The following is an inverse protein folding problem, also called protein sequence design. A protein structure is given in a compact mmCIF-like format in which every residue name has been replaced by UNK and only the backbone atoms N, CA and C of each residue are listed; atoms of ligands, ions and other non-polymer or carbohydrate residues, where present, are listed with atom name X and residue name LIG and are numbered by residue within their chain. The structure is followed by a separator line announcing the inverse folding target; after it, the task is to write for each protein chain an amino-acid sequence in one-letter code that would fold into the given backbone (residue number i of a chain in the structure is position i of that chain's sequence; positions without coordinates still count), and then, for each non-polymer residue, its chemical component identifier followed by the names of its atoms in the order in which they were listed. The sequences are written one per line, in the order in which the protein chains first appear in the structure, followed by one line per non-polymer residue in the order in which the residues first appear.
data_IF_463760016602
#
_entry.id   IF_463760016602
#
_cell.length_a   1.000
_cell.length_b   1.000
_cell.length_c   1.000
_cell.angle_alpha   90.00
_cell.angle_beta   90.00
_cell.angle_gamma   90.00
#
_symmetry.space_group_name_H-M   'P 1'
#
loop_
_entity.id
_entity.type
_entity.pdbx_description
1 polymer ?
#
# COMPACT_ATOMS: atom_id res chain seq x y z
N UNK A 1 -14.17 -0.02 21.00
CA UNK A 1 -13.74 0.24 19.66
C UNK A 1 -12.59 0.04 19.77
N UNK A 2 -11.89 -1.34 19.00
CA UNK A 2 -10.53 -1.21 19.18
C UNK A 2 -9.37 -0.74 17.61
N UNK A 3 -8.51 -0.11 18.34
CA UNK A 3 -7.77 1.10 17.87
C UNK A 3 -6.01 0.74 18.30
N UNK A 4 -5.22 0.14 17.23
CA UNK A 4 -3.64 0.50 17.59
C UNK A 4 -4.10 2.05 17.38
N UNK A 5 -2.62 2.08 17.87
CA UNK A 5 -2.37 4.03 17.72
C UNK A 5 -0.77 3.67 17.55
N UNK A 6 -0.33 4.48 16.87
CA UNK A 6 1.29 4.61 16.79
C UNK A 6 1.64 5.83 16.45
N UNK A 7 2.76 6.34 16.62
CA UNK A 7 3.14 7.95 16.81
C UNK A 7 4.84 7.20 15.65
N UNK A 8 4.65 8.48 15.01
CA UNK A 8 6.38 8.15 13.96
C UNK A 8 6.58 9.40 13.65
N UNK A 9 7.66 9.56 13.74
CA UNK A 9 8.77 10.78 13.51
C UNK A 9 8.63 10.92 12.05
N UNK A 10 8.90 12.12 11.19
CA UNK A 10 9.32 11.72 9.77
C UNK A 10 10.73 12.38 9.69
N UNK A 11 11.42 10.94 9.01
CA UNK A 11 12.76 11.70 9.07
C UNK A 11 13.54 11.51 7.72
N UNK A 12 14.14 12.58 7.35
CA UNK A 12 15.36 13.34 6.29
C UNK A 12 14.49 12.05 5.27
N UNK A 13 15.04 10.86 5.36
CA UNK A 13 15.18 9.67 4.52
C UNK A 13 13.48 9.52 4.25
N UNK A 14 12.86 10.11 5.15
CA UNK A 14 11.17 9.46 4.32
C UNK A 14 10.33 10.47 3.71
N UNK A 15 11.22 11.39 3.14
CA UNK A 15 10.55 12.95 2.44
C UNK A 15 11.53 12.94 0.97
N UNK A 16 10.75 13.97 0.00
CA UNK A 16 11.02 14.13 -1.12
C UNK A 16 11.75 14.95 -1.18
N UNK A 17 12.39 15.77 -3.07
CA UNK A 17 12.94 16.93 -2.81
C UNK A 17 12.07 18.13 -2.45
N UNK A 18 10.93 18.14 -2.00
CA UNK A 18 9.84 19.32 -1.63
C UNK A 18 10.19 19.34 -0.27
N UNK A 19 10.56 18.39 0.71
CA UNK A 19 10.75 17.92 1.81
C UNK A 19 8.92 17.53 2.46
N UNK A 20 8.21 16.48 1.31
CA UNK A 20 7.10 16.16 1.75
C UNK A 20 7.13 14.76 1.63
N UNK A 21 6.45 13.97 2.99
CA UNK A 21 6.57 12.67 2.90
C UNK A 21 6.20 11.46 1.36
N UNK A 22 7.37 11.16 1.19
CA UNK A 22 7.06 10.32 0.07
C UNK A 22 5.92 8.87 0.64
N UNK A 23 5.08 8.65 -1.01
CA UNK A 23 4.53 7.60 -0.49
C UNK A 23 4.96 6.34 -0.26
N UNK A 24 5.51 5.67 -0.70
CA UNK A 24 6.43 4.72 -0.07
C UNK A 24 6.61 4.91 1.44
N UNK A 25 7.13 5.92 1.96
CA UNK A 25 7.41 6.35 3.41
C UNK A 25 5.93 5.82 3.70
N UNK A 26 4.92 6.68 3.77
CA UNK A 26 3.33 6.55 4.11
C UNK A 26 3.28 5.19 4.50
N UNK A 27 2.98 4.37 3.19
CA UNK A 27 2.70 3.05 2.80
C UNK A 27 3.15 2.08 4.18
N UNK A 28 5.13 2.41 4.39
CA UNK A 28 5.59 1.36 5.45
C UNK A 28 5.34 1.85 6.41
N UNK A 29 4.87 3.35 6.72
CA UNK A 29 4.28 3.74 8.21
C UNK A 29 3.38 2.94 8.52
N UNK A 30 2.35 2.61 7.77
CA UNK A 30 0.89 2.24 7.49
C UNK A 30 0.77 0.50 7.95
N UNK A 31 1.86 0.06 7.10
CA UNK A 31 2.08 -1.45 7.09
C UNK A 31 2.93 -1.70 8.60
N UNK A 32 4.09 -0.99 8.92
CA UNK A 32 4.41 -1.47 10.44
C UNK A 32 3.18 -1.10 11.62
N UNK A 33 2.59 0.02 11.58
CA UNK A 33 0.81 0.01 12.42
C UNK A 33 0.12 -1.25 11.99
N UNK A 34 0.18 -1.98 11.06
CA UNK A 34 -0.92 -2.84 10.55
C UNK A 34 -0.31 -4.47 11.07
N UNK A 35 1.10 -4.59 11.06
CA UNK A 35 1.85 -5.69 11.45
C UNK A 35 1.21 -5.21 13.09
N UNK A 36 2.39 -4.51 13.72
CA UNK A 36 1.31 -4.86 15.45
C UNK A 36 0.45 -4.43 16.13
N UNK A 37 -0.18 -4.07 14.80
CA UNK A 37 -1.61 -4.54 15.27
C UNK A 37 -2.59 -5.83 15.40
N UNK A 38 -1.31 -6.50 14.38
CA UNK A 38 -1.76 -7.91 14.35
C UNK A 38 -1.44 -8.47 14.91
N UNK A 39 -0.21 -8.22 15.64
CA UNK A 39 0.59 -8.77 16.63
C UNK A 39 -0.62 -9.19 18.36
N UNK A 40 -0.64 -7.79 18.48
CA UNK A 40 -1.62 -7.36 19.63
C UNK A 40 -2.92 -8.07 19.70
N UNK A 41 -3.33 -8.70 18.15
CA UNK A 41 -4.96 -9.35 18.16
C UNK A 41 -4.49 -11.10 18.08
N UNK A 42 -3.46 -11.29 18.06
CA UNK A 42 -3.18 -12.28 18.18
C UNK A 42 -3.12 -13.11 16.18
N UNK A 43 -2.59 -12.69 15.75
CA UNK A 43 -2.84 -12.96 13.76
C UNK A 43 -1.67 -12.51 13.26
N UNK A 44 -0.42 -11.76 13.66
CA UNK A 44 0.49 -11.47 13.60
C UNK A 44 1.76 -12.57 12.96
N UNK A 45 2.64 -12.23 12.64
CA UNK A 45 3.92 -12.84 12.15
C UNK A 45 3.62 -14.58 12.66
N UNK A 46 4.06 -14.11 14.33
CA UNK A 46 4.37 -15.63 15.12
C UNK A 46 3.21 -16.33 14.81
N UNK A 47 1.49 -15.69 14.90
CA UNK A 47 1.03 -17.08 15.02
C UNK A 47 0.23 -17.83 13.94
N UNK A 48 0.94 -16.86 12.62
CA UNK A 48 0.35 -17.45 11.29
C UNK A 48 1.46 -17.95 10.71
N UNK A 49 2.95 -18.06 11.08
CA UNK A 49 3.78 -18.96 10.43
C UNK A 49 3.30 -19.96 10.96
N UNK A 50 3.50 -20.59 12.10
CA UNK A 50 3.76 -22.03 12.55
C UNK A 50 2.40 -22.62 11.90
N UNK A 51 1.45 -21.94 11.18
CA UNK A 51 0.37 -22.41 10.46
C UNK A 51 0.81 -22.57 8.81
N UNK A 52 1.95 -21.93 8.37
CA UNK A 52 2.29 -22.33 6.99
C UNK A 52 0.93 -21.18 6.79
N UNK A 53 0.53 -19.96 6.95
CA UNK A 53 -0.34 -19.21 6.38
C UNK A 53 0.27 -17.99 6.43
N UNK A 54 0.30 -17.02 5.17
CA UNK A 54 1.18 -15.64 4.91
C UNK A 54 -0.29 -14.91 4.38
N UNK A 55 0.07 -13.48 4.72
CA UNK A 55 -1.02 -12.50 4.67
C UNK A 55 -0.47 -11.94 3.11
N UNK A 56 -1.05 -11.65 1.83
CA UNK A 56 -0.53 -10.86 1.02
C UNK A 56 -1.44 -9.43 0.84
N UNK A 57 -1.35 -8.44 0.56
CA UNK A 57 -1.93 -7.64 0.33
C UNK A 57 -1.70 -7.18 -0.80
N UNK A 58 -3.13 -6.48 -1.52
CA UNK A 58 -3.15 -6.87 -3.01
C UNK A 58 -3.82 -5.47 -3.33
N UNK A 59 -4.37 -4.80 -1.92
CA UNK A 59 -4.74 -3.64 -2.76
C UNK A 59 -4.21 -2.14 -1.65
N UNK A 60 -4.11 -1.20 -2.02
CA UNK A 60 -4.54 0.13 -1.51
C UNK A 60 -5.38 0.92 -2.08
N UNK A 61 -5.90 1.37 -1.14
CA UNK A 61 -6.45 3.20 -1.56
C UNK A 61 -6.10 4.30 -0.49
N UNK A 62 -5.51 5.32 -0.63
CA UNK A 62 -5.36 6.29 0.48
C UNK A 62 -5.62 7.67 -0.08
N UNK A 63 -5.81 8.34 0.95
CA UNK A 63 -6.48 10.11 0.21
C UNK A 63 -5.14 10.70 1.19
N UNK A 64 -4.92 11.41 1.06
CA UNK A 64 -3.69 12.86 1.52
C UNK A 64 -4.93 14.06 0.91
N UNK A 65 -5.49 14.33 2.91
CA UNK A 65 -6.16 15.91 2.74
C UNK A 65 -5.05 17.31 2.78
N UNK A 66 -3.66 16.84 2.94
CA UNK A 66 -2.67 17.90 2.59
C UNK A 66 -1.01 17.42 2.41
N UNK A 67 -0.15 17.63 2.00
CA UNK A 67 1.26 17.55 2.01
C UNK A 67 1.54 17.24 3.37
N UNK A 68 2.06 15.99 4.17
CA UNK A 68 3.04 15.51 5.13
C UNK A 68 4.93 16.39 4.99
N UNK A 69 4.79 16.95 6.03
CA UNK A 69 6.05 17.79 6.02
C UNK A 69 7.26 17.26 6.65
N UNK A 70 8.32 17.40 6.74
CA UNK A 70 9.32 16.70 7.05
C UNK A 70 9.49 17.15 8.43
N UNK A 71 9.73 16.47 9.01
CA UNK A 71 9.95 16.82 11.23
C UNK A 71 8.18 17.10 11.55
N UNK A 72 7.55 16.70 11.08
CA UNK A 72 5.96 16.19 11.43
C UNK A 72 5.80 15.40 12.02
N UNK A 73 5.08 15.29 13.48
CA UNK A 73 5.16 13.52 14.10
C UNK A 73 3.55 13.23 13.81
N UNK A 74 3.49 12.40 13.52
CA UNK A 74 2.39 11.55 12.95
C UNK A 74 1.68 10.30 14.19
N UNK A 75 0.30 10.39 14.12
CA UNK A 75 -0.21 9.55 14.71
C UNK A 75 -1.35 8.37 13.89
N UNK A 76 -0.85 7.42 13.57
CA UNK A 76 -1.65 6.24 13.42
C UNK A 76 -2.54 5.59 13.68
N UNK A 77 -3.95 5.90 13.26
CA UNK A 77 -5.05 4.74 13.97
C UNK A 77 -5.02 3.90 12.87
N UNK A 78 -5.11 2.30 13.43
CA UNK A 78 -5.22 1.43 12.43
C UNK A 78 -6.35 0.51 13.07
N UNK A 79 -7.00 -0.07 12.00
CA UNK A 79 -8.24 -1.26 12.94
C UNK A 79 -8.32 -2.10 11.79
N UNK A 80 -8.60 -3.44 12.03
CA UNK A 80 -8.86 -4.78 10.98
C UNK A 80 -10.24 -4.37 11.13
N UNK A 81 -11.36 -5.26 9.69
CA UNK A 81 -12.44 -5.01 9.39
C UNK A 81 -12.58 -6.83 9.37
N UNK A 82 -13.60 -6.89 10.42
CA UNK A 82 -14.43 -8.72 10.03
C UNK A 82 -13.60 -8.96 8.85
N UNK A 83 -13.29 -10.31 8.77
CA UNK A 83 -12.87 -11.03 7.65
C UNK A 83 -13.75 -11.49 7.13
N UNK A 84 -13.97 -11.77 5.68
CA UNK A 84 -15.03 -11.87 4.67
C UNK A 84 -14.72 -12.69 3.19
N UNK A 85 -14.95 -13.91 3.29
CA UNK A 85 -14.63 -15.18 3.00
C UNK A 85 -12.98 -14.96 2.22
N UNK A 86 -12.68 -14.65 1.43
CA UNK A 86 -11.17 -14.46 1.36
C UNK A 86 -10.41 -13.53 1.47
N UNK A 87 -11.75 -12.45 1.79
CA UNK A 87 -10.93 -10.70 1.70
C UNK A 87 -10.27 -10.45 3.25
N UNK A 88 -9.38 -10.00 3.30
CA UNK A 88 -9.63 -8.95 5.12
C UNK A 88 -9.15 -7.40 4.67
N UNK A 89 -10.06 -6.68 5.27
CA UNK A 89 -10.02 -5.38 4.93
C UNK A 89 -9.28 -4.61 6.25
N UNK A 90 -8.14 -3.38 6.00
CA UNK A 90 -7.69 -2.89 7.17
C UNK A 90 -8.14 -1.60 7.10
N UNK A 91 -8.45 -0.67 7.48
CA UNK A 91 -8.57 1.02 7.80
C UNK A 91 -7.41 1.51 8.06
N UNK A 92 -6.95 3.16 8.24
CA UNK A 92 -6.51 3.80 8.55
C UNK A 92 -6.75 5.34 8.38
N UNK A 93 -6.13 6.04 10.00
CA UNK A 93 -6.35 7.29 9.94
C UNK A 93 -4.91 7.76 10.13
N UNK A 94 -5.01 8.81 9.57
CA UNK A 94 -3.11 9.63 9.90
C UNK A 94 -3.51 10.77 10.19
N UNK A 95 -2.94 11.17 11.44
CA UNK A 95 -3.00 12.84 11.96
C UNK A 95 -1.94 13.29 12.27
N UNK A 96 -1.89 14.61 12.16
CA UNK A 96 -0.74 15.40 12.70
C UNK A 96 -0.90 15.81 13.91
N UNK A 97 -0.34 15.82 15.09
CA UNK A 97 -1.08 17.17 15.82
C UNK A 97 -2.60 16.48 15.96
N UNK A 98 -3.37 17.63 16.09
CA UNK A 98 -5.51 17.13 16.02
C UNK A 98 -5.98 17.40 14.88
N UNK A 99 -5.15 17.30 13.61
CA UNK A 99 -5.59 17.78 12.24
C UNK A 99 -5.19 15.74 11.29
N UNK A 100 -6.25 15.54 10.63
CA UNK A 100 -6.21 14.24 10.18
C UNK A 100 -5.82 14.91 8.71
N UNK A 101 -4.87 14.44 8.77
CA UNK A 101 -3.89 14.62 7.23
C UNK A 101 -3.66 13.82 6.15
N UNK A 102 -4.10 11.94 6.08
CA UNK A 102 -4.36 11.20 5.43
C UNK A 102 -5.66 10.37 6.13
N UNK A 103 -5.99 9.20 5.41
CA UNK A 103 -6.35 8.19 5.51
C UNK A 103 -6.95 6.88 4.25
N UNK A 104 -6.82 5.79 5.03
CA UNK A 104 -6.88 5.06 4.05
C UNK A 104 -7.73 3.67 4.62
N UNK A 105 -7.21 2.44 3.12
CA UNK A 105 -7.78 1.63 3.37
C UNK A 105 -6.66 0.62 2.74
N UNK A 106 -7.04 -0.87 3.02
CA UNK A 106 -5.84 -1.79 2.28
C UNK A 106 -6.61 -3.51 2.35
N UNK A 107 -6.86 -3.87 1.14
CA UNK A 107 -7.28 -5.02 0.89
C UNK A 107 -6.15 -6.27 1.22
N UNK A 108 -6.32 -7.04 1.80
CA UNK A 108 -5.35 -8.46 2.44
C UNK A 108 -6.32 -9.31 1.79
N UNK A 109 -5.27 -10.75 1.12
CA UNK A 109 -5.90 -12.20 1.07
C UNK A 109 -4.93 -13.10 1.65
N UNK A 110 -5.36 -14.11 2.21
CA UNK A 110 -4.53 -15.19 3.01
C UNK A 110 -4.29 -16.44 2.03
N UNK A 111 -2.91 -16.80 1.84
CA UNK A 111 -2.15 -17.75 1.10
C UNK A 111 -1.31 -18.77 2.16
N UNK A 112 -1.61 -19.86 1.33
CA UNK A 112 -0.70 -21.24 2.14
C UNK A 112 0.77 -20.56 1.67
N UNK A 113 1.84 -20.43 2.39
CA UNK A 113 3.04 -20.13 1.83
C UNK A 113 3.90 -21.16 1.09
N UNK A 114 3.28 -22.69 0.99
CA UNK A 114 4.10 -23.23 0.02
C UNK A 114 3.76 -23.69 -0.91
N UNK A 115 1.96 -23.36 -1.61
CA UNK A 115 1.85 -23.78 -2.86
C UNK A 115 1.49 -22.07 -3.51
N UNK A 116 1.04 -21.28 -2.72
CA UNK A 116 0.97 -19.56 -2.96
C UNK A 116 -0.49 -20.47 -2.90
N UNK A 117 -1.52 -20.88 -2.93
CA UNK A 117 -2.72 -21.23 -2.96
C UNK A 117 -3.55 -19.96 -2.40
N UNK A 118 -4.30 -19.54 -3.13
CA UNK A 118 -5.87 -18.71 -2.14
C UNK A 118 -6.38 -19.59 -0.89
N UNK A 119 -6.03 -19.19 0.25
CA UNK A 119 -7.28 -19.86 1.39
C UNK A 119 -8.17 -19.06 1.94
N UNK A 120 -9.16 -19.12 1.97
CA UNK A 120 -10.93 -18.92 2.79
C UNK A 120 -10.49 -18.25 4.30
N UNK A 121 -10.61 -17.42 4.67
CA UNK A 121 -10.38 -16.25 5.89
C UNK A 121 -10.65 -17.54 7.13
N UNK A 122 -11.84 -18.55 6.57
CA UNK A 122 -12.17 -19.76 7.59
C UNK A 122 -10.98 -20.13 8.14
N UNK A 123 -9.99 -20.57 7.07
CA UNK A 123 -8.54 -21.37 7.63
C UNK A 123 -8.07 -21.03 8.81
N UNK A 124 -8.19 -19.88 9.44
CA UNK A 124 -7.58 -19.04 10.74
C UNK A 124 -9.16 -18.83 11.23
N UNK A 125 -9.61 -17.78 10.72
CA UNK A 125 -10.81 -17.12 11.69
C UNK A 125 -12.30 -18.00 11.98
N UNK A 126 -11.88 -18.87 11.43
CA UNK A 126 -13.39 -19.33 11.79
C UNK A 126 -14.12 -19.42 13.51
N UNK A 127 -13.22 -19.70 13.77
CA UNK A 127 -13.81 -19.63 15.66
C UNK A 127 -13.25 -17.92 16.28
N UNK A 128 -13.30 -16.95 15.36
CA UNK A 128 -13.21 -15.79 15.36
C UNK A 128 -14.11 -15.14 16.28
N UNK A 129 -13.74 -14.81 17.66
CA UNK A 129 -14.70 -13.98 18.94
C UNK A 129 -14.05 -12.52 19.14
N UNK A 130 -13.25 -12.30 18.38
CA UNK A 130 -12.92 -10.80 17.99
C UNK A 130 -13.92 -9.86 17.98
N UNK A 131 -13.99 -9.13 18.31
CA UNK A 131 -14.52 -7.73 18.08
C UNK A 131 -14.02 -7.22 16.64
N UNK A 132 -14.97 -6.73 16.09
CA UNK A 132 -14.74 -6.15 14.82
C UNK A 132 -15.53 -4.72 14.74
N UNK A 133 -14.72 -3.70 14.54
CA UNK A 133 -15.01 -2.29 14.31
C UNK A 133 -16.20 -2.34 12.58
N UNK A 134 -17.18 -1.61 12.57
CA UNK A 134 -18.21 -1.46 11.45
C UNK A 134 -18.25 -0.22 10.40
N UNK A 135 -17.56 0.64 10.64
CA UNK A 135 -17.01 1.98 10.17
C UNK A 135 -15.92 1.87 9.76
N UNK A 136 -15.91 2.56 8.56
CA UNK A 136 -14.81 2.89 7.70
C UNK A 136 -13.92 4.59 8.12
N UNK A 137 -12.41 3.98 7.68
CA UNK A 137 -11.98 5.14 7.64
C UNK A 137 -12.16 6.24 6.58
N UNK A 138 -12.61 5.49 5.03
CA UNK A 138 -12.78 6.13 3.77
C UNK A 138 -13.83 5.19 2.90
N UNK A 139 -15.21 5.99 2.70
CA UNK A 139 -16.16 5.16 1.98
C UNK A 139 -15.57 4.95 0.46
N UNK A 140 -14.94 3.67 0.30
CA UNK A 140 -14.11 3.37 -0.73
C UNK A 140 -14.65 1.71 -0.96
N UNK A 141 -15.01 1.80 -2.34
CA UNK A 141 -15.73 0.39 -3.22
C UNK A 141 -15.49 0.06 -4.37
N UNK A 142 -14.91 1.09 -4.61
CA UNK A 142 -13.85 0.33 -6.13
C UNK A 142 -12.46 -0.29 -6.19
N UNK A 143 -12.30 -1.72 -6.11
CA UNK A 143 -10.77 -2.05 -5.86
C UNK A 143 -10.78 -2.61 -7.43
N UNK A 144 -11.08 -1.89 -8.68
CA UNK A 144 -10.95 -2.81 -9.71
C UNK A 144 -10.07 -1.81 -10.47
N UNK A 145 -9.05 -2.01 -11.05
CA UNK A 145 -8.05 -0.88 -11.81
C UNK A 145 -8.52 -1.45 -13.36
N UNK A 146 -9.04 -1.33 -14.19
CA UNK A 146 -9.07 -1.38 -15.36
C UNK A 146 -7.23 -1.73 -16.03
N UNK A 147 -6.77 -2.69 -17.00
CA UNK A 147 -5.51 -2.76 -17.60
C UNK A 147 -5.85 -1.85 -18.51
N UNK A 148 -4.16 -0.90 -18.44
CA UNK A 148 -3.76 0.45 -18.97
C UNK A 148 -3.95 -0.21 -20.67
N UNK A 149 -4.73 0.62 -20.97
CA UNK A 149 -4.79 0.43 -22.48
C UNK A 149 -4.42 1.49 -23.55
N UNK A 150 -2.67 1.41 -23.94
CA UNK A 150 -2.25 2.30 -24.14
C UNK A 150 -1.04 2.85 -23.02
N UNK A 151 -0.73 3.98 -23.33
CA UNK A 151 0.61 4.64 -22.41
C UNK A 151 1.91 4.19 -22.94
N UNK A 152 2.51 5.58 -22.74
CA UNK A 152 4.06 5.68 -22.62
C UNK A 152 4.99 4.80 -22.29
N UNK A 153 5.76 4.07 -22.71
CA UNK A 153 6.55 3.64 -21.63
C UNK A 153 8.00 4.88 -21.01
N UNK A 154 7.76 4.43 -20.06
CA UNK A 154 8.39 5.99 -19.23
C UNK A 154 10.05 5.33 -18.80
N UNK A 155 10.39 3.96 -18.16
CA UNK A 155 11.60 3.74 -18.08
C UNK A 155 11.40 2.39 -17.99
N UNK A 156 12.49 1.69 -17.72
CA UNK A 156 13.01 0.05 -17.22
C UNK A 156 13.59 -0.11 -15.88
N UNK A 157 13.27 -0.78 -14.64
CA UNK A 157 13.86 -0.74 -13.54
C UNK A 157 13.90 -2.25 -12.97
N UNK A 158 15.55 -2.48 -12.97
CA UNK A 158 15.79 -3.72 -13.03
C UNK A 158 15.52 -3.97 -11.35
N UNK A 159 15.01 -5.33 -11.34
CA UNK A 159 14.75 -5.75 -9.84
C UNK A 159 16.08 -6.29 -9.05
N UNK A 160 15.99 -5.67 -8.05
CA UNK A 160 17.51 -5.55 -7.38
C UNK A 160 17.52 -6.38 -5.56
N UNK A 161 18.20 -6.20 -5.29
CA UNK A 161 18.43 -7.08 -3.71
C UNK A 161 18.06 -5.98 -2.81
N UNK A 162 17.70 -4.55 -2.88
CA UNK A 162 17.70 -3.59 -2.38
C UNK A 162 16.19 -3.13 -2.49
N UNK A 163 15.33 -4.01 -3.21
CA UNK A 163 14.08 -4.42 -3.76
C UNK A 163 13.72 -5.31 -2.76
N UNK A 164 13.95 -6.10 -2.09
CA UNK A 164 13.36 -7.33 -1.45
C UNK A 164 12.94 -6.88 -0.09
N UNK A 165 12.53 -7.52 0.22
CA UNK A 165 11.57 -7.56 2.09
C UNK A 165 12.47 -9.08 2.45
N UNK A 166 11.94 -9.27 3.51
CA UNK A 166 12.66 -10.76 4.24
C UNK A 166 11.86 -11.66 3.78
N UNK A 167 10.58 -11.80 2.97
CA UNK A 167 9.76 -12.59 2.69
C UNK A 167 10.20 -13.10 1.43
N UNK A 168 11.64 -12.57 0.53
CA UNK A 168 12.36 -12.49 -0.56
C UNK A 168 11.51 -12.38 -1.44
N UNK A 169 10.41 -10.87 -1.62
CA UNK A 169 9.81 -10.20 -2.53
C UNK A 169 10.05 -9.31 -2.98
N UNK A 170 9.71 -8.66 -4.09
CA UNK A 170 9.71 -7.30 -4.22
C UNK A 170 8.49 -6.41 -3.13
N UNK A 171 9.33 -5.64 -2.56
CA UNK A 171 8.31 -5.27 -1.16
C UNK A 171 7.68 -4.47 -1.99
N UNK A 172 6.35 -4.38 -1.43
CA UNK A 172 4.74 -3.61 -1.94
C UNK A 172 4.85 -2.00 -1.39
N UNK A 173 5.66 -1.40 -0.86
CA UNK A 173 5.97 0.11 -0.63
C UNK A 173 6.94 0.45 -2.01
N UNK A 174 8.19 -0.63 -2.14
CA UNK A 174 9.16 -0.11 -3.61
C UNK A 174 8.02 -0.10 -4.78
N UNK A 175 7.31 -0.76 -5.04
CA UNK A 175 6.40 -0.54 -6.13
C UNK A 175 5.86 1.10 -6.12
N UNK A 176 5.12 1.69 -5.52
CA UNK A 176 4.76 3.09 -5.46
C UNK A 176 6.33 4.20 -5.61
N UNK A 177 7.11 3.74 -5.15
CA UNK A 177 8.44 4.45 -5.66
C UNK A 177 8.46 4.27 -7.16
N UNK A 178 8.89 3.10 -7.63
CA UNK A 178 8.80 2.53 -9.15
C UNK A 178 7.86 3.20 -9.72
N UNK A 179 6.72 3.20 -9.75
CA UNK A 179 5.74 3.66 -10.14
C UNK A 179 5.82 5.70 -10.62
N UNK A 180 5.97 5.77 -8.88
CA UNK A 180 6.66 7.26 -9.51
C UNK A 180 8.11 8.13 -9.68
N UNK A 181 8.89 7.03 -10.22
CA UNK A 181 9.69 7.37 -11.04
C UNK A 181 9.72 7.49 -12.00
N UNK A 182 8.39 7.32 -12.44
CA UNK A 182 7.95 7.58 -14.40
C UNK A 182 7.39 9.40 -14.59
N UNK A 183 7.81 10.23 -13.23
CA UNK A 183 7.35 11.36 -13.69
C UNK A 183 9.24 12.37 -13.33
N UNK A 184 8.63 12.87 -13.88
CA UNK A 184 10.40 13.69 -13.24
C UNK A 184 9.99 14.41 -12.37
N UNK A 185 11.42 15.38 -11.94
CA UNK A 185 10.81 16.27 -10.79
C UNK A 185 10.18 17.67 -10.96
N UNK A 186 10.35 18.11 -12.32
CA UNK A 186 9.68 19.49 -12.76
C UNK A 186 8.06 19.11 -12.89
N UNK A 187 7.54 17.87 -13.03
CA UNK A 187 5.83 17.44 -13.32
C UNK A 187 5.55 17.04 -11.93
N UNK A 188 6.46 16.78 -11.19
CA UNK A 188 5.95 16.81 -9.27
C UNK A 188 6.57 17.98 -8.51
N UNK A 189 7.19 18.95 -8.98
CA UNK A 189 7.47 19.88 -8.34
C UNK A 189 6.08 20.80 -7.85
N UNK A 190 5.26 21.19 -8.95
CA UNK A 190 3.89 22.21 -8.37
C UNK A 190 2.46 21.24 -7.96
N UNK A 191 2.63 19.65 -7.62
CA UNK A 191 1.59 18.53 -7.20
C UNK A 191 2.05 18.13 -5.92
N UNK A 192 0.73 17.81 -5.71
CA UNK A 192 1.04 17.00 -4.14
C UNK A 192 0.03 15.47 -4.69
N UNK A 193 -0.02 14.94 -4.02
CA UNK A 193 -0.62 13.48 -4.06
C UNK A 193 -2.45 13.84 -3.44
N UNK A 194 -3.34 13.64 -4.32
CA UNK A 194 -4.79 13.97 -3.38
C UNK A 194 -5.04 12.35 -3.17
N UNK A 195 -5.07 11.27 -4.39
CA UNK A 195 -5.54 9.53 -3.56
C UNK A 195 -4.44 8.82 -4.45
N UNK A 196 -4.39 8.00 -3.96
CA UNK A 196 -4.16 6.96 -5.15
C UNK A 196 -4.51 5.66 -4.98
N UNK A 197 -4.82 5.11 -6.08
CA UNK A 197 -4.81 3.32 -5.45
C UNK A 197 -4.04 2.32 -6.23
N UNK A 198 -3.71 1.29 -5.65
CA UNK A 198 -2.70 0.46 -5.99
C UNK A 198 -3.29 -1.05 -6.01
N UNK A 199 -3.06 -1.73 -7.09
CA UNK A 199 -3.54 -2.97 -6.99
C UNK A 199 -2.19 -3.66 -7.13
N UNK A 200 -1.88 -4.95 -6.76
CA UNK A 200 -0.86 -5.90 -7.00
C UNK A 200 -1.51 -6.77 -7.75
N UNK A 201 -0.81 -7.37 -8.83
CA UNK A 201 -1.09 -8.24 -9.87
C UNK A 201 -0.20 -9.12 -9.42
N UNK A 202 1.17 -9.99 -9.62
CA UNK A 202 1.60 -10.59 -9.39
C UNK A 202 2.99 -9.73 -8.88
N UNK A 203 3.92 -10.77 -8.12
CA UNK A 203 5.05 -10.22 -7.69
C UNK A 203 6.11 -10.37 -8.73
N UNK A 204 7.16 -9.64 -8.82
CA UNK A 204 8.51 -9.54 -9.48
C UNK A 204 9.65 -10.22 -8.48
N UNK A 205 10.23 -10.98 -9.47
CA UNK A 205 11.32 -11.66 -9.03
C UNK A 205 13.02 -10.82 -9.35
N UNK A 206 13.76 -11.53 -8.34
CA UNK A 206 15.39 -10.74 -8.61
C UNK A 206 15.70 -11.07 -10.13
N UNK A 207 15.93 -9.97 -10.60
CA UNK A 207 16.69 -9.96 -12.05
C UNK A 207 15.70 -9.97 -13.56
N UNK A 208 14.34 -9.74 -12.40
CA UNK A 208 13.23 -9.08 -13.39
C UNK A 208 13.76 -7.73 -13.94
N UNK A 209 13.11 -7.41 -15.19
CA UNK A 209 13.40 -5.81 -15.48
C UNK A 209 11.67 -5.59 -15.92
N UNK A 210 11.48 -5.02 -15.62
CA UNK A 210 10.38 -3.72 -14.99
C UNK A 210 9.72 -2.89 -15.83
N UNK A 211 9.13 -2.97 -16.56
CA UNK A 211 8.62 -1.76 -17.77
C UNK A 211 7.38 -1.04 -17.63
N UNK A 212 7.87 0.18 -16.69
CA UNK A 212 6.87 1.00 -16.64
C UNK A 212 5.81 1.92 -17.50
N UNK A 213 4.84 2.10 -17.92
CA UNK A 213 4.11 2.75 -18.96
C UNK A 213 3.17 3.15 -17.65
N UNK A 214 2.91 4.78 -18.27
CA UNK A 214 2.30 5.64 -17.89
C UNK A 214 1.49 6.20 -18.97
N UNK A 215 0.03 6.26 -18.82
CA UNK A 215 -1.25 7.49 -19.53
C UNK A 215 -1.73 8.55 -18.49
N UNK A 216 -1.83 9.68 -18.71
CA UNK A 216 -1.99 11.04 -17.92
C UNK A 216 -3.15 11.25 -18.59
N UNK A 217 -4.52 11.55 -18.10
CA UNK A 217 -5.90 11.92 -18.26
C UNK A 217 -5.89 13.29 -17.17
N UNK A 218 -5.77 14.60 -17.65
CA UNK A 218 -5.91 16.02 -16.55
C UNK A 218 -5.30 15.70 -15.54
N UNK A 219 -5.75 15.57 -14.47
CA UNK A 219 -4.99 15.80 -13.13
C UNK A 219 -4.78 14.58 -12.27
N UNK A 220 -4.91 13.35 -13.24
CA UNK A 220 -5.22 12.02 -13.08
C UNK A 220 -4.02 11.32 -13.82
N UNK A 221 -3.31 9.81 -13.46
CA UNK A 221 -2.72 9.17 -14.34
C UNK A 221 -2.89 7.68 -13.91
N UNK A 222 -2.51 6.96 -14.89
CA UNK A 222 -2.50 5.66 -14.73
C UNK A 222 -1.41 5.45 -14.87
N UNK A 223 -1.27 4.19 -14.33
CA UNK A 223 0.62 3.36 -14.32
C UNK A 223 0.47 2.34 -14.43
N UNK A 224 1.25 1.53 -15.10
CA UNK A 224 1.34 0.19 -15.14
C UNK A 224 2.32 -0.59 -15.23
N UNK A 225 2.97 -1.35 -14.37
CA UNK A 225 4.45 -1.80 -14.36
C UNK A 225 4.17 -3.70 -15.28
N UNK A 226 5.12 -3.87 -16.30
CA UNK A 226 5.05 -5.00 -17.09
C UNK A 226 6.81 -5.99 -16.77
N UNK A 227 6.55 -6.67 -16.79
CA UNK A 227 7.66 -7.66 -17.09
C UNK A 227 7.15 -8.79 -18.34
N UNK A 228 7.87 -8.82 -19.21
CA UNK A 228 7.37 -9.18 -20.43
C UNK A 228 6.28 -9.17 -21.10
N UNK A 229 5.15 -8.28 -20.85
CA UNK A 229 4.18 -7.50 -21.71
C UNK A 229 2.58 -7.77 -20.42
N UNK A 230 3.42 -8.76 -19.69
CA UNK A 230 2.46 -9.85 -18.29
C UNK A 230 2.21 -8.39 -16.95
N UNK A 231 1.19 -7.79 -16.34
CA UNK A 231 1.29 -6.73 -16.13
C UNK A 231 1.52 -7.70 -14.31
N UNK A 232 2.18 -6.14 -13.22
CA UNK A 232 2.73 -6.60 -12.07
C UNK A 232 2.24 -5.97 -10.89
N UNK A 233 1.90 -4.90 -11.54
CA UNK A 233 1.39 -3.43 -10.35
C UNK A 233 0.37 -2.75 -11.51
N UNK A 234 -0.72 -2.30 -11.01
CA UNK A 234 -1.34 -1.16 -11.39
C UNK A 234 -1.58 0.41 -10.18
N UNK A 235 -1.15 1.52 -10.98
CA UNK A 235 -1.36 2.65 -10.19
C UNK A 235 -2.43 3.71 -10.45
N UNK A 236 -3.43 3.96 -10.06
CA UNK A 236 -4.26 5.22 -10.24
C UNK A 236 -3.40 6.47 -9.48
N UNK A 237 -3.62 7.49 -9.73
CA UNK A 237 -2.85 8.62 -9.02
C UNK A 237 -3.75 10.23 -8.87
N UNK A 238 -4.33 10.80 -8.73
CA UNK A 238 -4.60 12.14 -8.79
C UNK A 238 -3.71 12.76 -8.03
N UNK A 239 -3.88 14.03 -8.55
CA UNK A 239 -2.83 15.43 -7.74
C UNK A 239 -3.81 16.38 -7.60
N UNK A 240 -3.11 17.61 -6.60
CA UNK A 240 -4.00 18.93 -6.79
C UNK A 240 -2.51 19.11 -6.94
N UNK A 241 -2.89 20.58 -7.52
CA UNK A 241 -1.63 21.85 -7.61
C UNK A 241 -1.80 22.49 -6.32
N UNK A 242 -0.23 22.93 -6.39
CA UNK A 242 0.38 23.52 -4.82
C UNK A 242 0.46 25.10 -5.17
#
# INVERSE_FOLDING_TARGET
MYHNIRNYDIRYLDVDFKDELRLSSLMSVLEESACASADELGFGYDDIMPKNIGFVIVNWYLEQYRSIKLKEKLTVHTWPMKPKRTAMFREFEVYSGNEKVAAGTSRWCMVDLKSFALLPTSAFFADDKREYNDFRAIDFNSWHLAPLDGGDKKYEKLITVSDYDHYFHCNNTKYADICFDAFSVEELAGRSIENVQITYIRQCKYGELLEVFRHDEGDASLLEGRVNGEPRVRVAVKFRKI
#
